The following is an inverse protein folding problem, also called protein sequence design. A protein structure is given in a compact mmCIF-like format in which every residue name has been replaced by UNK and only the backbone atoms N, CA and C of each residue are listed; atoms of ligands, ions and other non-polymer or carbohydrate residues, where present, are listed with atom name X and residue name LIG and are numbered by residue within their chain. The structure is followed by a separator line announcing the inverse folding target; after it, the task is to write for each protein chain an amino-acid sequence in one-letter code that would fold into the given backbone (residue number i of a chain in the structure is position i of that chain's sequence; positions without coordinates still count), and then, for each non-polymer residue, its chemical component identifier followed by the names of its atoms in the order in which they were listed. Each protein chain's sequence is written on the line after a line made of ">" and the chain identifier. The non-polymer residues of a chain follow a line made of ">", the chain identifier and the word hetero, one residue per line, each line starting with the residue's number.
data_IF_911036918284
#
_entry.id   IF_911036918284
#
_cell.length_a   1.000
_cell.length_b   1.000
_cell.length_c   1.000
_cell.angle_alpha   90.00
_cell.angle_beta   90.00
_cell.angle_gamma   90.00
#
_symmetry.space_group_name_H-M   'P 1'
#
loop_
_entity.id
_entity.type
_entity.pdbx_description
1 polymer ?
#
# COMPACT_ATOMS: atom_id res chain seq x y z
N UNK A 1 -3.14 -66.03 -26.14
CA UNK A 1 -1.64 -65.69 -25.48
C UNK A 1 -2.22 -64.25 -24.95
N UNK A 2 -2.05 -64.47 -23.67
CA UNK A 2 -1.76 -63.48 -22.39
C UNK A 2 -0.20 -62.62 -22.61
N UNK A 3 0.25 -61.56 -23.29
CA UNK A 3 1.38 -60.92 -23.07
C UNK A 3 0.91 -59.38 -22.82
N UNK A 4 0.93 -59.12 -20.97
CA UNK A 4 1.56 -58.10 -20.62
C UNK A 4 1.06 -56.21 -20.73
N UNK A 5 -0.12 -56.39 -19.85
CA UNK A 5 0.07 -54.46 -19.76
C UNK A 5 0.45 -54.10 -19.29
N UNK A 6 1.84 -53.48 -18.82
CA UNK A 6 2.40 -52.62 -17.94
C UNK A 6 3.33 -51.44 -18.31
N UNK A 7 2.97 -50.75 -19.27
CA UNK A 7 2.97 -49.20 -19.87
C UNK A 7 2.50 -48.26 -20.10
N UNK A 8 1.99 -47.70 -19.71
CA UNK A 8 2.87 -46.27 -19.14
C UNK A 8 1.91 -45.41 -18.06
N UNK A 9 1.66 -45.47 -16.69
CA UNK A 9 1.14 -44.54 -15.85
C UNK A 9 2.73 -43.64 -15.53
N UNK A 10 2.70 -42.90 -15.65
CA UNK A 10 4.07 -42.13 -15.26
C UNK A 10 4.25 -41.23 -16.12
N UNK A 11 3.12 -40.05 -16.18
CA UNK A 11 3.67 -38.97 -17.10
C UNK A 11 2.93 -37.74 -16.37
N UNK A 12 2.34 -37.63 -15.14
CA UNK A 12 1.61 -36.88 -14.47
C UNK A 12 2.70 -35.90 -13.05
N UNK A 13 3.69 -35.99 -13.12
CA UNK A 13 4.41 -35.52 -12.15
C UNK A 13 5.34 -33.84 -12.66
N UNK A 14 5.62 -33.10 -12.41
CA UNK A 14 6.19 -32.05 -12.01
C UNK A 14 5.78 -30.86 -12.92
N UNK A 15 4.98 -29.95 -13.14
CA UNK A 15 5.06 -28.87 -13.43
C UNK A 15 4.68 -27.82 -12.46
N UNK A 16 5.05 -27.89 -11.30
CA UNK A 16 5.08 -27.39 -9.87
C UNK A 16 5.79 -25.80 -10.44
N UNK A 17 5.70 -25.11 -11.06
CA UNK A 17 5.98 -23.56 -10.97
C UNK A 17 6.30 -22.72 -9.52
N UNK A 18 7.61 -23.09 -9.78
CA UNK A 18 7.67 -22.19 -8.72
C UNK A 18 6.94 -21.12 -8.37
N UNK A 19 6.19 -20.69 -7.21
CA UNK A 19 5.56 -19.14 -6.85
C UNK A 19 6.62 -18.50 -6.04
N UNK A 20 7.40 -17.99 -7.34
CA UNK A 20 8.83 -17.33 -6.55
C UNK A 20 7.86 -15.72 -5.54
N UNK A 21 8.43 -16.03 -4.67
CA UNK A 21 7.32 -15.13 -3.36
C UNK A 21 8.76 -13.80 -4.06
N UNK A 22 7.87 -12.82 -4.36
CA UNK A 22 8.32 -11.69 -4.34
C UNK A 22 9.26 -11.27 -3.31
N UNK A 23 10.99 -10.61 -3.37
CA UNK A 23 11.31 -10.61 -2.87
C UNK A 23 11.21 -9.45 -2.11
N UNK A 24 11.11 -9.35 -0.39
CA UNK A 24 10.70 -8.63 0.11
C UNK A 24 11.29 -6.89 -0.17
N UNK A 25 12.55 -6.71 -0.42
CA UNK A 25 13.35 -5.52 -1.10
C UNK A 25 12.42 -4.97 -2.07
N UNK A 26 12.20 -6.02 -3.21
CA UNK A 26 11.17 -5.42 -4.31
C UNK A 26 9.58 -5.23 -4.21
N UNK A 27 9.22 -5.66 -3.27
CA UNK A 27 8.18 -5.22 -2.70
C UNK A 27 8.07 -3.54 -2.39
N UNK A 28 8.79 -3.25 -1.17
CA UNK A 28 9.47 -2.19 -0.87
C UNK A 28 9.81 -0.99 -2.17
N UNK A 29 10.77 -1.42 -2.70
CA UNK A 29 10.57 -0.74 -4.08
C UNK A 29 9.89 0.00 -5.01
N UNK A 30 9.29 -1.61 -4.97
CA UNK A 30 8.21 -1.08 -6.02
C UNK A 30 6.89 -0.48 -5.51
N UNK A 31 6.76 -0.27 -4.13
CA UNK A 31 6.46 0.90 -3.50
C UNK A 31 6.64 2.72 -3.54
N UNK A 32 7.71 2.20 -3.68
CA UNK A 32 8.54 3.76 -3.55
C UNK A 32 8.46 4.17 -5.35
N UNK A 33 8.49 3.21 -6.23
CA UNK A 33 8.91 3.65 -7.35
C UNK A 33 6.91 4.19 -7.77
N UNK A 34 6.26 3.71 -7.25
CA UNK A 34 4.44 4.13 -7.45
C UNK A 34 3.93 5.13 -6.53
N UNK A 35 4.97 5.59 -5.59
CA UNK A 35 4.96 6.42 -5.07
C UNK A 35 5.11 7.50 -5.59
N UNK A 36 6.85 7.83 -6.21
CA UNK A 36 7.54 8.67 -7.25
C UNK A 36 6.78 8.91 -8.06
N UNK A 37 5.85 7.87 -9.09
CA UNK A 37 4.93 7.99 -9.89
C UNK A 37 3.71 8.94 -10.02
N UNK A 38 3.21 8.90 -8.84
CA UNK A 38 1.87 9.39 -8.01
C UNK A 38 2.23 10.45 -7.38
N UNK A 39 2.89 10.44 -6.32
CA UNK A 39 2.66 11.72 -5.05
C UNK A 39 3.78 12.95 -5.79
N UNK A 40 2.53 14.46 -5.33
CA UNK A 40 3.79 15.60 -6.04
C UNK A 40 5.05 15.99 -4.47
N UNK A 41 4.64 15.62 -3.47
CA UNK A 41 5.48 15.78 -2.68
C UNK A 41 6.68 14.88 -2.15
N UNK A 42 6.86 13.45 -3.54
CA UNK A 42 7.63 12.31 -2.93
C UNK A 42 9.40 13.15 -2.90
N UNK A 43 10.47 12.48 -2.13
CA UNK A 43 11.39 12.24 -2.52
C UNK A 43 11.72 11.20 -1.80
N UNK A 44 12.94 10.52 -2.30
CA UNK A 44 13.34 8.96 -1.70
C UNK A 44 13.18 9.64 0.34
N UNK A 45 14.19 10.57 0.32
CA UNK A 45 14.52 10.92 1.79
C UNK A 45 13.32 11.12 2.91
N UNK A 46 12.20 11.39 1.99
CA UNK A 46 10.96 11.51 2.59
C UNK A 46 10.31 10.52 2.61
N UNK A 47 9.61 9.77 2.21
CA UNK A 47 9.01 8.62 1.35
C UNK A 47 9.60 7.24 2.49
N UNK A 48 10.54 6.89 1.79
CA UNK A 48 11.59 5.50 1.87
C UNK A 48 11.59 5.46 3.91
N UNK A 49 11.57 6.21 4.58
CA UNK A 49 11.51 6.04 6.53
C UNK A 49 9.98 5.20 6.48
N UNK A 50 9.18 5.82 5.80
CA UNK A 50 7.24 5.49 6.48
C UNK A 50 7.60 4.45 5.35
N UNK A 51 7.48 4.42 4.34
CA UNK A 51 6.91 2.83 3.42
C UNK A 51 8.15 1.35 4.07
N UNK A 52 9.71 1.75 4.28
CA UNK A 52 10.33 0.42 5.30
C UNK A 52 9.58 0.38 6.43
N UNK A 53 8.87 1.20 7.12
CA UNK A 53 8.52 0.80 8.50
C UNK A 53 6.81 -0.15 8.37
N UNK A 54 6.47 -0.25 7.14
CA UNK A 54 4.51 -0.94 6.91
C UNK A 54 5.50 -2.17 6.57
N UNK A 55 4.86 -3.74 7.08
CA UNK A 55 4.75 -4.65 6.99
C UNK A 55 4.88 -5.26 5.89
N UNK A 56 6.03 -5.83 4.80
CA UNK A 56 5.92 -6.24 3.51
C UNK A 56 4.75 -7.04 3.13
N UNK A 57 3.97 -7.64 3.99
CA UNK A 57 2.76 -7.98 3.68
C UNK A 57 1.66 -7.21 3.58
N UNK A 58 1.78 -6.19 4.38
CA UNK A 58 0.39 -5.31 4.24
C UNK A 58 1.19 -4.42 2.82
N UNK A 59 2.42 -4.10 2.07
CA UNK A 59 2.81 -3.19 1.15
C UNK A 59 2.00 -4.16 -0.28
N UNK A 60 2.57 -5.48 -0.05
CA UNK A 60 1.75 -6.34 -0.89
C UNK A 60 0.65 -6.19 -1.52
N UNK A 61 -0.66 -6.48 -0.05
CA UNK A 61 -2.16 -6.04 -0.27
C UNK A 61 -2.39 -4.52 -0.74
N UNK A 62 -1.61 -3.83 -0.20
CA UNK A 62 -1.72 -2.06 -1.38
C UNK A 62 -1.08 -2.37 -2.42
N UNK A 63 0.04 -2.78 -3.16
CA UNK A 63 0.21 -3.06 -4.69
C UNK A 63 -0.58 -3.50 -5.22
N UNK A 64 -0.92 -4.65 -4.86
CA UNK A 64 -2.18 -5.85 -5.56
C UNK A 64 -3.82 -4.81 -5.86
N UNK A 65 -3.86 -3.79 -4.86
CA UNK A 65 -5.28 -3.27 -4.94
C UNK A 65 -4.90 -1.69 -5.41
N UNK A 66 -3.83 -1.53 -5.77
CA UNK A 66 -3.33 -0.11 -6.37
C UNK A 66 -3.38 0.81 -5.71
N UNK A 67 -2.80 0.58 -4.00
CA UNK A 67 -3.37 1.67 -3.19
C UNK A 67 -1.60 2.79 -3.16
N UNK A 68 -1.68 4.02 -2.59
CA UNK A 68 -0.27 4.41 -2.54
C UNK A 68 0.17 5.23 -1.65
N UNK A 69 1.47 5.19 -1.23
CA UNK A 69 1.82 6.07 0.19
C UNK A 69 2.15 7.53 -0.36
N UNK A 70 1.89 8.80 0.02
CA UNK A 70 2.65 10.05 -0.27
C UNK A 70 2.49 10.52 0.65
N UNK A 71 3.89 11.49 0.97
CA UNK A 71 4.14 12.46 1.43
C UNK A 71 3.46 13.58 0.92
N UNK A 72 2.63 14.33 2.34
CA UNK A 72 1.95 15.74 2.27
C UNK A 72 2.12 16.68 3.16
N UNK A 73 3.50 17.49 3.35
CA UNK A 73 3.81 18.40 4.15
C UNK A 73 2.11 19.10 4.44
N UNK A 74 1.47 19.18 3.51
CA UNK A 74 0.23 20.35 4.21
C UNK A 74 -0.94 19.64 4.37
N UNK A 75 -0.92 18.98 5.34
CA UNK A 75 -1.36 18.27 6.42
C UNK A 75 -0.84 18.86 7.79
N UNK A 76 -1.21 19.61 8.67
CA UNK A 76 -0.80 19.82 9.86
C UNK A 76 -0.81 19.02 11.06
N UNK A 77 -0.32 19.59 12.20
CA UNK A 77 0.25 18.43 13.61
C UNK A 77 -1.40 18.10 14.11
N UNK A 78 -2.21 18.84 13.95
CA UNK A 78 -3.78 18.30 14.29
C UNK A 78 -3.68 16.96 13.19
N UNK A 79 -3.57 16.83 12.57
CA UNK A 79 -4.26 16.42 11.10
C UNK A 79 -3.63 15.54 10.36
N UNK A 80 -2.63 14.75 11.23
CA UNK A 80 -1.39 14.86 10.52
C UNK A 80 -1.31 13.28 9.46
N UNK A 81 -2.25 12.57 9.40
CA UNK A 81 -2.67 11.57 8.48
C UNK A 81 -3.69 11.27 8.01
N UNK A 82 -4.05 10.83 7.03
CA UNK A 82 -5.21 10.94 6.09
C UNK A 82 -4.91 9.95 5.12
N UNK A 83 -6.18 9.18 5.20
CA UNK A 83 -6.27 8.02 3.95
C UNK A 83 -7.60 8.86 2.85
N UNK A 84 -7.14 8.82 1.99
CA UNK A 84 -8.57 9.78 0.43
C UNK A 84 -8.99 7.91 -0.06
N UNK A 85 -10.24 7.95 0.42
CA UNK A 85 -10.73 6.56 0.09
C UNK A 85 -11.09 6.16 -1.04
N UNK A 86 -11.85 7.61 -1.75
CA UNK A 86 -11.76 7.38 -3.46
C UNK A 86 -10.64 7.19 -4.34
N UNK A 87 -9.46 7.90 -3.50
CA UNK A 87 -8.29 7.86 -4.81
C UNK A 87 -7.67 6.75 -3.98
N UNK A 88 -7.48 5.84 -3.16
CA UNK A 88 -6.76 4.75 -2.68
C UNK A 88 -5.27 5.52 -2.06
N UNK A 89 -5.39 6.62 -2.07
CA UNK A 89 -4.22 7.34 -0.98
C UNK A 89 -4.10 7.57 0.03
N UNK A 90 -2.56 6.75 0.88
CA UNK A 90 -2.54 7.55 2.09
C UNK A 90 -1.53 8.23 2.21
N UNK A 91 -1.92 9.06 3.05
CA UNK A 91 -0.88 10.65 3.14
C UNK A 91 -0.72 10.73 4.95
N UNK A 92 0.33 11.18 4.65
CA UNK A 92 1.02 11.70 6.39
C UNK A 92 2.02 13.44 5.83
N UNK A 93 1.96 14.17 7.07
CA UNK A 93 3.17 15.30 7.24
C UNK A 93 4.26 14.04 7.38
N UNK A 94 5.70 14.33 6.89
CA UNK A 94 6.66 13.43 6.99
C UNK A 94 7.57 14.30 8.39
N UNK A 95 7.27 15.67 8.29
CA UNK A 95 7.69 16.90 9.39
C UNK A 95 6.42 16.23 10.75
N UNK A 96 5.52 15.86 11.02
CA UNK A 96 5.14 15.81 12.30
C UNK A 96 5.58 14.06 12.56
N UNK A 97 6.58 13.63 13.76
CA UNK A 97 6.90 12.46 13.83
C UNK A 97 5.63 11.70 14.12
N UNK A 98 4.35 11.88 14.55
CA UNK A 98 3.51 11.07 14.86
C UNK A 98 2.77 10.89 13.45
N UNK A 99 2.76 11.33 12.35
CA UNK A 99 2.23 11.18 11.14
C UNK A 99 2.63 10.00 10.05
N UNK A 100 3.96 9.56 10.13
CA UNK A 100 4.73 8.31 9.90
C UNK A 100 4.27 7.11 10.46
N UNK A 101 4.50 7.26 12.08
CA UNK A 101 3.57 6.14 13.01
C UNK A 101 1.88 5.85 12.93
N UNK A 102 1.29 7.09 12.82
CA UNK A 102 0.04 6.87 12.92
C UNK A 102 -0.28 5.95 11.66
N UNK A 103 -0.26 6.29 10.24
CA UNK A 103 -0.21 6.03 8.76
C UNK A 103 0.44 4.60 9.06
N UNK A 104 1.61 4.04 9.39
CA UNK A 104 2.11 2.62 9.00
C UNK A 104 0.43 1.77 10.37
N UNK A 105 0.46 2.31 11.33
CA UNK A 105 -0.20 1.63 12.51
C UNK A 105 -1.98 1.79 11.21
N UNK A 106 -2.26 2.67 11.05
CA UNK A 106 -3.51 2.46 10.35
C UNK A 106 -3.64 1.41 8.86
N UNK A 107 -2.49 1.71 7.90
CA UNK A 107 -2.25 0.75 7.12
C UNK A 107 -2.25 -0.73 7.70
N UNK A 108 -1.36 -1.02 8.76
CA UNK A 108 -1.46 -2.17 9.25
C UNK A 108 -2.99 -2.81 9.61
N UNK A 109 -3.89 -2.20 10.27
CA UNK A 109 -5.23 -2.30 11.14
C UNK A 109 -5.99 -2.09 9.59
N UNK A 110 -6.16 -1.61 8.63
CA UNK A 110 -6.58 -1.82 7.10
C UNK A 110 -6.39 -2.89 6.53
N UNK A 111 -5.81 -3.09 6.10
CA UNK A 111 -5.16 -4.21 5.59
C UNK A 111 -5.36 -5.63 5.81
N UNK A 112 -5.69 -5.94 7.63
CA UNK A 112 -6.11 -6.92 8.51
C UNK A 112 -7.87 -7.04 8.11
N UNK A 113 -7.80 -6.13 8.12
CA UNK A 113 -9.45 -6.28 8.38
C UNK A 113 -10.08 -5.90 6.71
N UNK A 114 -9.36 -5.79 5.73
CA UNK A 114 -9.40 -5.60 4.28
C UNK A 114 -10.88 -4.72 3.82
N UNK A 115 -11.02 -3.60 4.93
CA UNK A 115 -11.84 -2.51 4.87
C UNK A 115 -11.40 -1.30 4.31
N UNK A 116 -11.42 -0.52 3.00
CA UNK A 116 -11.10 0.36 2.79
C UNK A 116 -12.07 1.49 2.09
N UNK A 117 -13.21 2.01 3.02
CA UNK A 117 -14.22 3.11 2.95
C UNK A 117 -13.80 3.71 1.86
N UNK A 118 -14.55 4.25 0.98
CA UNK A 118 -14.43 5.49 -0.09
C UNK A 118 -14.38 6.64 0.67
N UNK A 119 -14.86 7.24 1.94
CA UNK A 119 -14.66 7.84 2.39
C UNK A 119 -12.83 8.57 2.63
N UNK A 120 -12.93 9.77 3.42
CA UNK A 120 -11.62 10.26 3.42
C UNK A 120 -11.35 10.55 5.09
N UNK A 121 -10.64 9.65 5.67
CA UNK A 121 -10.68 8.92 7.12
C UNK A 121 -9.29 10.10 7.03
N UNK A 122 -9.46 10.57 8.81
CA UNK A 122 -8.17 11.27 9.34
C UNK A 122 -7.74 11.57 10.27
N UNK A 123 -7.16 11.10 10.89
CA UNK A 123 -6.51 11.05 11.86
C UNK A 123 -5.68 11.88 12.67
N UNK A 124 -5.60 12.09 13.54
CA UNK A 124 -4.61 12.74 14.90
C UNK A 124 -3.74 12.08 15.09
N UNK A 125 -2.28 13.08 15.75
CA UNK A 125 -0.93 12.65 16.26
C UNK A 125 -1.07 11.44 17.34
N UNK A 126 -2.76 10.97 17.67
CA UNK A 126 -2.67 9.56 18.81
C UNK A 126 -3.12 8.67 18.10
N UNK A 127 -3.58 9.00 16.20
CA UNK A 127 -4.26 7.80 15.45
C UNK A 127 -6.04 7.76 15.57
N UNK A 128 -6.56 8.72 16.74
CA UNK A 128 -7.90 9.14 16.49
C UNK A 128 -8.00 9.39 15.12
N UNK A 129 -9.44 8.67 14.97
CA UNK A 129 -10.33 9.43 13.43
C UNK A 129 -10.97 10.70 14.18
N UNK A 130 -10.62 11.96 13.31
CA UNK A 130 -11.59 12.87 13.62
C UNK A 130 -12.07 12.87 12.48
N UNK A 131 -13.61 13.57 13.46
CA UNK A 131 -14.75 13.78 12.48
C UNK A 131 -14.96 15.26 12.03
N UNK A 132 -15.35 15.67 10.84
CA UNK A 132 -15.31 17.18 10.12
C UNK A 132 -14.50 17.93 10.05
N UNK A 133 -13.08 17.14 10.16
CA UNK A 133 -11.11 17.74 9.66
C UNK A 133 -11.55 18.21 8.53
N UNK A 134 -10.86 19.70 7.74
CA UNK A 134 -10.78 19.47 6.54
C UNK A 134 -9.53 19.55 6.33
N UNK A 135 -9.14 18.84 5.22
CA UNK A 135 -7.59 18.52 4.44
C UNK A 135 -7.29 18.90 3.28
N UNK A 136 -6.38 19.31 3.36
CA UNK A 136 -6.32 19.28 1.45
C UNK A 136 -6.41 18.49 1.02
N UNK A 137 -7.06 19.13 -0.70
CA UNK A 137 -6.99 18.22 -1.37
C UNK A 137 -5.91 16.97 -2.23
N UNK A 138 -5.85 15.72 -2.49
CA UNK A 138 -5.16 14.99 -2.60
C UNK A 138 -4.94 15.54 -4.66
N UNK A 139 -3.97 16.10 -4.91
CA UNK A 139 -3.70 16.19 -6.58
C UNK A 139 -2.69 15.23 -7.21
N UNK A 140 -2.91 14.17 -7.74
CA UNK A 140 -1.78 13.06 -8.40
C UNK A 140 -0.90 14.04 -9.03
N UNK A 141 0.76 14.06 -9.55
CA UNK A 141 0.96 14.21 -10.57
C UNK A 141 0.51 14.31 -11.60
N UNK A 142 0.69 15.14 -12.63
CA UNK A 142 0.54 15.10 -14.07
C UNK A 142 0.58 14.24 -14.33
N UNK A 143 -0.84 13.67 -15.32
CA UNK A 143 -0.86 12.05 -16.40
C UNK A 143 -0.60 11.37 -15.40
N UNK A 144 -0.66 11.40 -14.01
CA UNK A 144 -0.29 9.80 -12.87
C UNK A 144 -1.50 9.04 -12.58
N UNK A 145 -1.70 7.66 -13.52
CA UNK A 145 -2.92 7.09 -12.97
C UNK A 145 -2.94 6.31 -11.28
N UNK A 146 -3.88 6.55 -10.61
CA UNK A 146 -4.15 5.55 -9.10
C UNK A 146 -5.25 5.17 -9.63
N UNK A 147 -4.82 3.88 -10.23
CA UNK A 147 -5.62 2.24 -10.18
C UNK A 147 -6.12 1.85 -9.34
N UNK A 148 -6.46 1.96 -8.05
CA UNK A 148 -7.16 2.10 -6.86
C UNK A 148 -8.47 1.18 -7.21
N UNK A 149 -8.69 -0.06 -6.78
CA UNK A 149 -9.63 -0.90 -6.84
C UNK A 149 -10.61 -1.00 -6.07
N UNK A 150 -11.73 -0.35 -6.26
CA UNK A 150 -12.80 -0.61 -5.03
C UNK A 150 -13.17 -1.47 -5.47
N UNK A 151 -13.61 -2.30 -3.99
CA UNK A 151 -14.31 -3.71 -3.96
C UNK A 151 -15.35 -3.44 -3.54
#
# INVERSE_FOLDING_TARGET
>A
MHWKSTVAMLALSAAALPAFAQPDRQVVEDMLLRSANVCPGHSTDRTAPTVKAVPVGALRVMLDRGLVMCPDRRLDAEAPAVFYGRLGVFAWNPEVKAGSTVIVKQIGAMTRNEEYPAETLVWDANGKALKQQTVPMFEPKPGAAVLYKVR
#
